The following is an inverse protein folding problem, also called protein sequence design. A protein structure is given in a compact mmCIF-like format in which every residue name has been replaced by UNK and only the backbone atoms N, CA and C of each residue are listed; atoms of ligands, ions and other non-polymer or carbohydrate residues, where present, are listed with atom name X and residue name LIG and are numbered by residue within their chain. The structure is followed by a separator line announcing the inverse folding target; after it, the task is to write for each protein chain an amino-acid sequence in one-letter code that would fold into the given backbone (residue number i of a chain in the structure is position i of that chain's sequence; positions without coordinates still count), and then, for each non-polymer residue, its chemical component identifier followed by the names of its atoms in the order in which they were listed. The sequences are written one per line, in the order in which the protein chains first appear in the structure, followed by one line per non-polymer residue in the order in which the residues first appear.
data_IF_359847368982
#
_entry.id   IF_359847368982
#
_cell.length_a   1.000
_cell.length_b   1.000
_cell.length_c   1.000
_cell.angle_alpha   90.00
_cell.angle_beta   90.00
_cell.angle_gamma   90.00
#
_symmetry.space_group_name_H-M   'P 1'
#
loop_
_entity.id
_entity.type
_entity.pdbx_description
1 polymer ?
#
# COMPACT_ATOMS: atom_id res chain seq x y z
N UNK A 1 14.70 -15.78 -5.83
CA UNK A 1 14.27 -15.68 -6.83
C UNK A 1 13.25 -17.10 -6.44
N UNK A 2 11.76 -17.13 -7.05
CA UNK A 2 10.83 -18.09 -7.18
C UNK A 2 11.34 -19.00 -8.05
N UNK A 3 11.47 -20.68 -7.92
CA UNK A 3 12.01 -21.48 -8.94
C UNK A 3 10.90 -21.75 -9.53
N UNK A 4 11.48 -22.49 -11.20
CA UNK A 4 10.50 -22.05 -12.03
C UNK A 4 9.76 -23.97 -11.29
N UNK A 5 8.19 -23.96 -11.60
CA UNK A 5 7.43 -24.70 -11.08
C UNK A 5 6.79 -24.65 -9.42
N UNK A 6 7.24 -23.62 -8.91
CA UNK A 6 7.16 -23.67 -7.14
C UNK A 6 5.69 -23.20 -7.36
N UNK A 7 4.56 -23.87 -6.39
CA UNK A 7 3.47 -23.64 -6.23
C UNK A 7 3.26 -22.57 -5.40
N UNK A 8 3.16 -21.53 -5.27
CA UNK A 8 2.30 -20.13 -3.96
C UNK A 8 1.30 -21.25 -3.35
N UNK A 9 1.61 -21.06 -1.80
CA UNK A 9 0.12 -21.80 -1.17
C UNK A 9 -0.67 -20.09 -0.57
N UNK A 10 -1.73 -20.34 -0.92
CA UNK A 10 -3.36 -19.47 -0.75
C UNK A 10 -3.54 -19.75 0.82
N UNK A 11 -3.92 -18.38 1.55
CA UNK A 11 -3.84 -18.93 2.28
C UNK A 11 -5.94 -17.58 2.63
N UNK A 12 -6.54 -18.46 3.16
CA UNK A 12 -8.11 -18.04 2.81
C UNK A 12 -7.78 -16.53 4.03
N UNK A 13 -8.75 -15.69 3.66
CA UNK A 13 -8.96 -14.44 4.39
C UNK A 13 -9.12 -14.56 6.22
N UNK A 14 -9.60 -15.57 6.47
CA UNK A 14 -9.74 -16.10 7.55
C UNK A 14 -8.67 -16.72 8.60
N UNK A 15 -8.19 -17.38 7.67
CA UNK A 15 -6.96 -18.04 8.19
C UNK A 15 -5.86 -16.83 8.67
N UNK A 16 -5.70 -15.81 7.51
CA UNK A 16 -4.87 -14.55 8.10
C UNK A 16 -5.55 -13.97 9.35
N UNK A 17 -6.67 -13.69 9.04
CA UNK A 17 -7.46 -12.91 9.97
C UNK A 17 -7.00 -13.37 12.13
N UNK A 18 -6.70 -14.81 11.64
CA UNK A 18 -6.73 -15.40 12.89
C UNK A 18 -5.29 -15.14 12.79
N UNK A 19 -4.69 -15.47 12.88
CA UNK A 19 -3.15 -15.46 12.32
C UNK A 19 -2.49 -13.80 13.32
N UNK A 20 -3.07 -12.96 12.25
CA UNK A 20 -2.84 -11.84 12.84
C UNK A 20 -3.71 -11.12 14.18
N UNK A 21 -4.80 -11.82 14.64
CA UNK A 21 -5.44 -11.91 16.08
C UNK A 21 -4.71 -12.24 16.80
N UNK A 22 -4.07 -13.44 16.54
CA UNK A 22 -3.00 -14.15 17.72
C UNK A 22 -1.78 -13.42 18.03
N UNK A 23 -1.41 -12.65 17.03
CA UNK A 23 -0.50 -11.98 16.92
C UNK A 23 -0.31 -10.74 17.96
N UNK A 24 -1.61 -10.12 17.74
CA UNK A 24 -1.95 -9.04 17.96
C UNK A 24 -2.17 -8.93 19.87
N UNK A 25 -2.59 -9.99 20.10
CA UNK A 25 -2.69 -10.84 21.41
C UNK A 25 -1.63 -10.48 22.32
N UNK A 26 -0.46 -10.72 21.63
CA UNK A 26 0.80 -10.70 22.66
C UNK A 26 1.28 -11.70 23.29
N UNK A 27 0.26 -12.64 23.67
CA UNK A 27 0.13 -14.18 24.16
C UNK A 27 1.45 -15.35 23.42
N UNK A 28 1.37 -15.02 22.09
CA UNK A 28 2.04 -15.86 21.39
C UNK A 28 3.16 -15.75 20.93
N UNK A 29 3.96 -15.24 22.12
CA UNK A 29 5.89 -14.75 22.13
C UNK A 29 6.57 -14.89 20.94
N UNK A 30 5.79 -13.91 19.78
CA UNK A 30 5.99 -13.06 18.83
C UNK A 30 5.73 -13.90 17.66
N UNK A 31 6.21 -13.59 16.68
CA UNK A 31 5.74 -14.47 14.60
C UNK A 31 6.43 -16.13 14.99
N UNK A 32 7.63 -15.79 15.52
CA UNK A 32 8.42 -16.91 15.07
C UNK A 32 7.82 -18.41 15.53
N UNK A 33 6.92 -18.24 17.02
CA UNK A 33 5.94 -19.17 17.56
C UNK A 33 4.40 -19.21 16.68
N UNK A 34 4.22 -18.18 16.46
CA UNK A 34 2.83 -18.51 15.67
C UNK A 34 2.84 -19.05 14.17
N UNK A 35 4.69 -18.70 13.46
CA UNK A 35 4.61 -19.46 12.15
C UNK A 35 4.64 -21.00 12.17
N UNK A 36 5.57 -21.15 13.61
CA UNK A 36 5.32 -22.96 14.04
C UNK A 36 3.90 -23.44 14.12
N UNK A 37 3.36 -22.56 15.01
CA UNK A 37 2.11 -22.83 15.71
C UNK A 37 0.49 -23.15 14.06
N UNK A 38 1.14 -22.08 13.22
CA UNK A 38 0.16 -22.44 11.92
C UNK A 38 0.80 -22.89 10.66
N UNK A 39 1.74 -22.94 10.74
CA UNK A 39 2.49 -23.99 9.97
C UNK A 39 2.83 -23.21 9.18
N UNK A 40 2.65 -21.79 8.73
CA UNK A 40 3.55 -20.53 7.93
C UNK A 40 4.82 -21.07 7.48
N UNK A 41 4.80 -20.42 6.22
CA UNK A 41 6.20 -20.59 5.65
C UNK A 41 7.16 -19.64 5.62
N UNK A 42 6.73 -18.72 6.46
CA UNK A 42 8.24 -17.44 7.00
C UNK A 42 7.22 -16.54 7.48
N UNK A 43 8.30 -15.88 8.42
CA UNK A 43 7.30 -14.51 9.68
C UNK A 43 6.98 -13.44 9.00
N UNK A 44 8.28 -13.40 7.94
CA UNK A 44 8.10 -12.37 7.42
C UNK A 44 6.44 -12.13 6.44
N UNK A 45 5.73 -13.25 6.34
CA UNK A 45 4.51 -13.29 5.80
C UNK A 45 3.49 -13.15 6.13
N UNK A 46 3.54 -13.43 8.00
CA UNK A 46 2.46 -13.05 9.08
C UNK A 46 2.44 -10.91 9.43
N UNK A 47 4.12 -10.96 9.34
CA UNK A 47 4.26 -9.38 9.66
C UNK A 47 3.66 -8.56 8.29
N UNK A 48 3.82 -8.98 7.19
CA UNK A 48 3.19 -8.08 6.12
C UNK A 48 1.53 -8.36 6.26
N UNK A 49 0.94 -9.34 6.89
CA UNK A 49 -0.79 -9.47 6.90
C UNK A 49 -1.02 -8.30 8.64
N UNK A 50 0.33 -8.59 9.75
CA UNK A 50 0.11 -7.79 10.61
C UNK A 50 0.06 -6.24 10.00
N UNK A 51 0.95 -5.75 9.18
CA UNK A 51 0.93 -4.32 9.26
C UNK A 51 -0.54 -4.05 7.84
N UNK A 52 -0.75 -4.65 7.06
CA UNK A 52 -1.89 -4.53 5.96
C UNK A 52 -3.46 -4.40 7.23
N UNK A 53 -3.06 -4.83 8.41
CA UNK A 53 -4.32 -5.09 9.12
C UNK A 53 -4.39 -4.20 9.56
N UNK A 54 -3.16 -3.27 10.22
CA UNK A 54 -3.10 -2.42 10.64
C UNK A 54 -3.44 -0.86 10.02
N UNK A 55 -3.29 -1.05 8.37
CA UNK A 55 -3.81 -0.04 7.65
C UNK A 55 -4.73 -0.31 7.28
N UNK A 56 -5.71 -1.02 6.76
CA UNK A 56 -7.11 -1.45 6.38
C UNK A 56 -7.34 -2.69 6.81
N UNK A 57 -8.04 -3.19 7.55
CA UNK A 57 -8.72 -5.09 7.82
C UNK A 57 -9.32 -5.19 6.62
N UNK A 58 -9.25 -4.83 5.42
CA UNK A 58 -10.18 -5.37 3.96
C UNK A 58 -8.91 -5.48 3.04
N UNK A 59 -7.89 -5.13 3.30
CA UNK A 59 -6.86 -5.31 2.46
C UNK A 59 -6.18 -6.85 2.67
N UNK A 60 -6.65 -7.66 3.44
CA UNK A 60 -6.31 -9.17 4.20
C UNK A 60 -7.08 -9.88 2.90
N UNK A 61 -8.38 -8.91 2.56
CA UNK A 61 -9.46 -9.91 1.68
C UNK A 61 -8.99 -10.05 0.03
N UNK A 62 -8.57 -8.44 -0.22
CA UNK A 62 -8.56 -8.24 -1.37
C UNK A 62 -7.04 -8.40 -1.97
N UNK A 63 -7.67 -9.21 -3.27
CA UNK A 63 -6.14 -9.91 -4.05
C UNK A 63 -6.01 -8.75 -5.23
N UNK A 64 -4.95 -7.70 -4.30
CA UNK A 64 -4.41 -6.51 -5.48
C UNK A 64 -3.53 -6.93 -6.40
N UNK A 65 -3.39 -8.00 -6.71
CA UNK A 65 -2.44 -8.42 -7.99
C UNK A 65 -2.90 -8.53 -9.62
N UNK A 66 -2.47 -7.38 -10.07
CA UNK A 66 -3.13 -6.71 -11.51
C UNK A 66 -3.94 -5.91 -11.38
N UNK A 67 -3.66 -5.46 -10.10
CA UNK A 67 -4.92 -4.14 -10.18
C UNK A 67 -3.60 -3.07 -10.96
N UNK A 68 -4.77 -2.52 -11.82
CA UNK A 68 -3.56 -1.06 -12.53
C UNK A 68 -3.35 -0.08 -11.38
N UNK A 69 -2.42 -0.08 -11.24
CA UNK A 69 -1.54 1.18 -10.69
C UNK A 69 -2.18 2.36 -11.35
N UNK A 70 -3.16 3.09 -10.23
CA UNK A 70 -3.11 4.29 -10.18
C UNK A 70 -1.80 5.24 -10.38
N UNK A 71 -1.29 5.43 -11.42
CA UNK A 71 0.32 6.17 -11.69
C UNK A 71 0.09 7.12 -10.83
N UNK A 72 0.75 7.96 -10.81
CA UNK A 72 1.35 9.50 -10.27
C UNK A 72 0.08 9.92 -11.45
N UNK A 73 -0.35 10.42 -10.55
CA UNK A 73 -1.92 11.92 -11.39
C UNK A 73 -1.22 12.59 -12.31
N UNK A 74 -1.40 12.66 -13.49
CA UNK A 74 -1.32 13.28 -14.63
C UNK A 74 -1.25 14.77 -14.10
N UNK A 75 -2.42 15.07 -13.70
CA UNK A 75 -2.93 16.81 -12.98
C UNK A 75 -2.74 16.57 -11.49
N UNK A 76 -3.53 17.40 -11.32
CA UNK A 76 -4.32 18.23 -9.49
C UNK A 76 -5.40 17.78 -9.78
N UNK A 77 -6.22 17.06 -9.31
CA UNK A 77 -7.97 17.25 -9.75
C UNK A 77 -8.04 18.39 -8.45
N UNK A 78 -8.30 19.69 -9.50
CA UNK A 78 -8.98 20.62 -8.86
C UNK A 78 -10.25 21.04 -8.82
N UNK A 79 -11.05 19.94 -9.03
CA UNK A 79 -12.41 19.91 -8.44
C UNK A 79 -13.21 19.52 -7.20
N UNK A 80 -11.91 19.01 -6.13
CA UNK A 80 -11.60 18.41 -5.02
C UNK A 80 -11.27 19.83 -3.92
N UNK A 81 -10.51 20.65 -4.73
CA UNK A 81 -9.78 21.90 -4.11
C UNK A 81 -10.96 23.29 -3.42
N UNK A 82 -11.18 23.83 -2.48
CA UNK A 82 -11.41 25.00 -1.75
C UNK A 82 -10.97 26.37 -3.03
N UNK A 83 -11.97 26.65 -3.67
CA UNK A 83 -11.78 27.81 -4.51
C UNK A 83 -10.57 28.92 -3.79
N UNK A 84 -10.09 29.17 -3.13
CA UNK A 84 -9.18 30.07 -2.33
C UNK A 84 -7.69 28.99 -2.46
N UNK A 85 -7.79 27.48 -2.50
CA UNK A 85 -6.77 26.70 -2.30
C UNK A 85 -6.43 27.02 -4.36
N UNK A 86 -7.14 26.58 -5.06
CA UNK A 86 -7.43 26.76 -6.68
C UNK A 86 -6.58 27.70 -6.83
N UNK A 87 -6.97 29.13 -6.89
CA UNK A 87 -6.38 30.56 -7.05
C UNK A 87 -4.83 30.38 -6.55
N UNK A 88 -4.79 30.22 -5.21
CA UNK A 88 -3.26 29.73 -4.83
C UNK A 88 -2.23 29.02 -5.77
N UNK A 89 -3.10 27.63 -6.14
CA UNK A 89 -2.07 26.61 -6.82
C UNK A 89 -2.05 27.24 -8.53
N UNK A 90 -2.78 28.17 -9.14
CA UNK A 90 -2.64 28.61 -10.16
C UNK A 90 -2.04 29.46 -10.36
N UNK A 91 -1.64 30.71 -8.75
CA UNK A 91 -0.63 31.58 -9.01
C UNK A 91 0.90 31.43 -8.83
N UNK A 92 0.73 30.04 -8.13
CA UNK A 92 2.42 29.63 -8.26
C UNK A 92 2.38 28.68 -9.37
N UNK A 93 1.76 27.96 -10.41
CA UNK A 93 2.04 27.49 -11.56
C UNK A 93 2.16 28.61 -12.85
N UNK A 94 1.47 29.88 -12.14
CA UNK A 94 1.63 31.04 -13.38
C UNK A 94 3.12 31.73 -12.98
N UNK A 95 3.44 31.43 -11.37
CA UNK A 95 4.87 31.96 -11.09
C UNK A 95 5.69 30.87 -11.64
N UNK A 96 6.03 29.85 -11.79
CA UNK A 96 6.81 29.28 -12.42
C UNK A 96 6.70 29.02 -13.86
N UNK A 97 5.78 29.22 -14.75
CA UNK A 97 5.78 29.31 -16.13
C UNK A 97 6.11 30.55 -16.88
N UNK A 98 5.88 31.83 -15.82
CA UNK A 98 6.68 33.25 -15.91
C UNK A 98 8.52 32.67 -15.84
N UNK A 99 8.64 32.35 -15.04
CA UNK A 99 10.13 32.04 -15.00
C UNK A 99 10.78 31.02 -15.97
N UNK A 100 10.18 29.79 -16.53
CA UNK A 100 10.24 28.65 -18.09
C UNK A 100 10.63 29.79 -19.26
N UNK A 101 9.33 30.37 -18.96
CA UNK A 101 9.22 31.00 -20.75
C UNK A 101 10.46 31.65 -21.22
N UNK A 102 11.60 32.58 -20.36
CA UNK A 102 12.73 33.26 -20.87
C UNK A 102 13.52 32.14 -20.63
N UNK A 103 13.91 31.29 -20.36
CA UNK A 103 14.60 30.05 -20.25
C UNK A 103 14.86 29.46 -21.69
N UNK A 104 13.81 29.08 -22.18
CA UNK A 104 12.99 28.35 -23.35
C UNK A 104 13.13 28.87 -24.70
N UNK A 105 13.42 30.18 -24.58
CA UNK A 105 13.63 31.39 -26.18
C UNK A 105 14.95 31.07 -25.89
N UNK A 106 15.33 30.43 -27.25
CA UNK A 106 16.71 30.24 -27.69
C UNK A 106 16.81 30.62 -28.75
#
# INVERSE_FOLDING_TARGET
MAKKGSKFTKYSSEFKLQVVKDYLSGKSGGMSSIVKKYGLKSDNQGLTWTRKYRENPALLTQDLRGTKSTGRPKTRNLDEMSLEEQNAYLHMENAILKILRPLLRK
#
